data_IF_078669540401
#
_entry.id   IF_078669540401
#
_cell.length_a   1.000
_cell.length_b   1.000
_cell.length_c   1.000
_cell.angle_alpha   90.00
_cell.angle_beta   90.00
_cell.angle_gamma   90.00
#
_symmetry.space_group_name_H-M   'P 1'
#
loop_
_entity.id
_entity.type
_entity.pdbx_description
1 polymer ?
#
# COMPACT_ATOMS: atom_id res chain seq x y z
N UNK A 1 -5.65 0.58 4.15
CA UNK A 1 -4.41 -0.34 5.21
C UNK A 1 -4.61 -2.18 4.87
N UNK A 2 -3.77 -2.43 4.43
CA UNK A 2 -3.34 -3.86 4.59
C UNK A 2 -2.02 -4.59 5.00
N UNK A 3 -2.87 -5.48 6.09
CA UNK A 3 -1.78 -6.09 6.76
C UNK A 3 -1.57 -7.48 6.59
N UNK A 4 -0.26 -8.21 6.35
CA UNK A 4 -0.73 -9.84 6.38
C UNK A 4 0.01 -9.87 7.33
N UNK A 5 -0.96 -11.65 7.70
CA UNK A 5 -0.22 -12.23 9.24
C UNK A 5 -0.17 -13.56 8.69
N UNK A 6 1.59 -14.53 9.63
CA UNK A 6 1.56 -15.37 8.93
C UNK A 6 2.97 -15.56 9.28
N UNK A 7 3.70 -15.92 8.66
CA UNK A 7 5.54 -16.25 8.96
C UNK A 7 5.96 -14.96 7.36
N UNK A 8 6.95 -13.86 8.51
CA UNK A 8 7.23 -12.49 7.17
C UNK A 8 7.69 -13.78 5.87
N UNK A 9 7.42 -13.46 4.67
CA UNK A 9 7.44 -13.96 3.12
C UNK A 9 9.35 -13.65 3.21
N UNK A 10 9.86 -14.60 3.30
CA UNK A 10 11.09 -14.74 3.69
C UNK A 10 11.45 -14.10 2.21
N UNK A 11 11.35 -12.99 1.97
CA UNK A 11 11.91 -12.07 0.68
C UNK A 11 13.83 -12.18 0.56
N UNK A 12 13.99 -12.82 1.39
CA UNK A 12 15.38 -12.95 1.37
C UNK A 12 15.83 -13.83 0.32
N UNK A 13 15.59 -13.74 -1.06
CA UNK A 13 16.21 -14.22 -2.15
C UNK A 13 17.31 -14.23 -2.02
N UNK A 14 18.22 -14.72 -1.50
CA UNK A 14 19.65 -14.93 -1.40
C UNK A 14 20.59 -12.79 -1.94
N UNK A 15 19.99 -12.16 -0.82
CA UNK A 15 20.27 -11.08 -0.55
C UNK A 15 20.09 -10.03 -1.82
N UNK A 16 19.31 -10.54 -2.91
CA UNK A 16 19.20 -9.62 -3.83
C UNK A 16 17.96 -8.95 -3.56
N UNK A 17 18.62 -7.62 -3.93
CA UNK A 17 17.37 -6.44 -3.72
C UNK A 17 16.55 -6.19 -4.64
N UNK A 18 17.14 -6.70 -5.80
CA UNK A 18 15.70 -6.76 -7.32
C UNK A 18 15.01 -7.51 -7.19
N UNK A 19 15.46 -9.02 -7.20
CA UNK A 19 14.37 -10.35 -6.52
C UNK A 19 13.72 -9.94 -5.75
N UNK A 20 13.68 -9.37 -4.67
CA UNK A 20 13.17 -8.82 -3.59
C UNK A 20 11.37 -7.73 -3.59
N UNK A 21 12.20 -7.00 -4.90
CA UNK A 21 11.27 -6.01 -4.94
C UNK A 21 10.40 -6.54 -6.18
N UNK A 22 10.92 -7.34 -7.13
CA UNK A 22 9.99 -8.05 -8.35
C UNK A 22 8.86 -9.15 -7.27
N UNK A 23 9.30 -9.64 -6.24
CA UNK A 23 8.68 -10.27 -5.39
C UNK A 23 7.27 -9.90 -4.88
N UNK A 24 7.90 -8.74 -4.30
CA UNK A 24 6.35 -7.33 -3.61
C UNK A 24 5.75 -6.73 -4.49
N UNK A 25 6.51 -6.32 -5.84
CA UNK A 25 5.35 -6.15 -6.52
C UNK A 25 4.64 -7.12 -7.30
N UNK A 26 4.91 -8.00 -6.78
CA UNK A 26 3.91 -9.56 -7.89
C UNK A 26 2.81 -9.83 -6.84
N UNK A 27 3.36 -9.77 -5.07
CA UNK A 27 2.16 -9.56 -4.38
C UNK A 27 0.80 -9.06 -4.49
N UNK A 28 1.72 -7.31 -4.49
CA UNK A 28 0.85 -6.63 -4.95
C UNK A 28 -0.15 -6.66 -6.10
N UNK A 29 0.50 -6.91 -7.28
CA UNK A 29 -0.18 -7.43 -8.08
C UNK A 29 -1.56 -8.52 -8.16
N UNK A 30 -1.07 -9.56 -7.65
CA UNK A 30 -1.46 -10.74 -7.09
C UNK A 30 -2.91 -10.30 -6.82
N UNK A 31 -2.87 -9.41 -5.45
CA UNK A 31 -3.80 -8.55 -4.61
C UNK A 31 -4.71 -7.75 -5.60
N UNK A 32 -4.52 -6.48 -6.21
CA UNK A 32 -4.89 -6.05 -7.21
C UNK A 32 -5.87 -6.90 -8.28
N UNK A 33 -5.24 -7.86 -8.77
CA UNK A 33 -5.77 -8.80 -9.56
C UNK A 33 -7.38 -9.62 -8.66
N UNK A 34 -7.25 -10.28 -7.95
CA UNK A 34 -8.41 -10.26 -6.94
C UNK A 34 -9.02 -9.81 -6.97
N UNK A 35 -8.66 -7.98 -6.15
CA UNK A 35 -10.19 -7.24 -6.05
C UNK A 35 -10.30 -7.14 -7.40
N UNK A 36 -10.16 -6.77 -8.20
CA UNK A 36 -10.74 -6.48 -10.02
C UNK A 36 -11.59 -7.91 -10.29
N UNK A 37 -11.22 -8.92 -10.16
CA UNK A 37 -12.02 -10.22 -10.30
C UNK A 37 -13.15 -10.27 -8.96
N UNK A 38 -13.77 -9.67 -8.01
CA UNK A 38 -14.39 -9.20 -7.27
C UNK A 38 -15.38 -8.46 -8.07
N UNK A 39 -14.74 -7.18 -7.87
CA UNK A 39 -15.33 -5.67 -8.32
C UNK A 39 -15.95 -5.73 -9.59
N UNK A 40 -15.23 -6.29 -10.50
CA UNK A 40 -15.65 -6.08 -11.72
C UNK A 40 -16.92 -6.96 -12.15
N UNK A 41 -17.50 -8.04 -11.72
CA UNK A 41 -19.23 -8.30 -11.75
C UNK A 41 -19.91 -8.08 -10.68
N UNK A 42 -19.10 -7.71 -9.61
CA UNK A 42 -20.31 -7.22 -8.65
C UNK A 42 -21.19 -5.97 -9.42
N UNK A 43 -21.80 -6.33 -8.61
CA UNK A 43 -23.09 -5.29 -9.18
C UNK A 43 -23.40 -4.39 -7.75
N UNK A 44 -23.48 -3.15 -7.91
CA UNK A 44 -23.37 -2.04 -7.40
C UNK A 44 -24.77 -1.52 -7.52
N UNK A 45 -25.89 -1.70 -6.98
CA UNK A 45 -27.18 -1.52 -6.73
C UNK A 45 -27.44 0.04 -5.50
N UNK A 46 -27.44 0.98 -6.18
CA UNK A 46 -27.79 2.34 -5.63
C UNK A 46 -29.04 2.83 -6.36
N UNK A 47 -29.19 4.30 -6.48
CA UNK A 47 -30.26 5.26 -6.99
C UNK A 47 -29.55 4.95 -8.91
N UNK A 48 -28.54 4.35 -8.92
CA UNK A 48 -28.25 4.11 -10.13
C UNK A 48 -27.56 2.70 -10.36
N UNK A 49 -27.68 2.29 -11.79
CA UNK A 49 -26.21 0.57 -11.67
C UNK A 49 -25.17 0.91 -12.14
N UNK A 50 -24.40 1.20 -11.13
CA UNK A 50 -22.91 0.55 -11.21
C UNK A 50 -22.05 -0.33 -11.73
N UNK A 51 -21.85 -1.04 -12.37
CA UNK A 51 -20.94 -2.05 -12.80
C UNK A 51 -19.36 -1.97 -13.41
N UNK A 52 -18.61 -3.00 -13.64
CA UNK A 52 -17.46 -3.16 -14.50
C UNK A 52 -16.37 -1.72 -13.02
N UNK A 53 -16.69 -1.71 -12.27
CA UNK A 53 -15.56 -1.02 -11.55
C UNK A 53 -14.36 -1.86 -11.55
N UNK A 54 -13.13 -0.56 -11.69
CA UNK A 54 -11.89 -0.94 -11.79
C UNK A 54 -10.81 -0.41 -10.49
N UNK A 55 -9.52 -1.39 -10.62
CA UNK A 55 -8.39 -1.22 -10.12
C UNK A 55 -7.34 -1.00 -10.62
N UNK A 56 -6.44 0.19 -10.62
CA UNK A 56 -5.21 -0.33 -10.97
C UNK A 56 -4.46 0.57 -10.41
N UNK A 57 -2.85 -0.11 -10.53
CA UNK A 57 -1.96 0.17 -9.50
C UNK A 57 -1.56 2.03 -10.76
N UNK A 58 -1.84 3.42 -10.05
CA UNK A 58 -1.29 4.40 -10.67
C UNK A 58 0.40 4.20 -10.79
N UNK A 59 1.18 4.37 -11.80
CA UNK A 59 2.38 4.84 -11.97
C UNK A 59 2.62 6.46 -12.12
N UNK A 60 2.85 7.01 -11.29
CA UNK A 60 3.27 8.21 -11.63
C UNK A 60 4.36 8.43 -12.20
N UNK A 61 4.68 8.80 -13.51
CA UNK A 61 5.72 8.94 -14.65
C UNK A 61 5.96 10.11 -14.33
N UNK A 62 7.23 10.54 -13.67
CA UNK A 62 7.49 12.23 -13.40
C UNK A 62 8.68 12.21 -14.71
N UNK A 63 8.71 13.01 -15.48
CA UNK A 63 9.17 13.44 -16.69
C UNK A 63 10.37 14.25 -15.91
N UNK A 64 11.78 12.89 -15.92
CA UNK A 64 12.92 13.32 -15.67
C UNK A 64 14.00 14.04 -16.42
N UNK A 65 14.35 15.17 -16.70
CA UNK A 65 14.91 16.02 -17.67
C UNK A 65 15.99 14.95 -17.84
N UNK A 66 16.40 14.43 -17.45
CA UNK A 66 17.59 13.47 -17.53
C UNK A 66 17.61 11.92 -17.95
N UNK A 67 16.29 11.34 -18.57
CA UNK A 67 15.88 10.33 -18.52
C UNK A 67 16.31 9.36 -18.02
N UNK A 68 16.24 9.03 -16.84
CA UNK A 68 16.00 8.24 -16.06
C UNK A 68 15.01 7.75 -15.46
N UNK A 69 14.75 6.24 -15.37
CA UNK A 69 13.75 5.64 -15.68
C UNK A 69 12.17 5.79 -15.01
N UNK A 70 11.00 5.46 -15.88
CA UNK A 70 9.85 5.41 -15.25
C UNK A 70 9.71 4.41 -14.11
N UNK A 71 9.68 5.27 -12.78
CA UNK A 71 9.03 4.29 -11.45
C UNK A 71 7.61 4.19 -11.61
N UNK A 72 7.34 2.78 -11.37
CA UNK A 72 5.75 2.93 -10.52
C UNK A 72 6.10 3.43 -9.44
N UNK A 73 4.81 4.12 -8.81
CA UNK A 73 4.62 4.75 -7.41
C UNK A 73 4.39 3.72 -6.34
N UNK A 74 4.74 2.33 -6.42
CA UNK A 74 4.74 1.56 -5.46
C UNK A 74 6.37 1.79 -4.45
N UNK A 75 6.26 2.56 -3.88
CA UNK A 75 7.12 3.07 -2.61
C UNK A 75 7.54 1.79 -1.64
N UNK A 76 8.74 1.08 -1.62
CA UNK A 76 8.96 -0.04 -0.86
C UNK A 76 10.22 0.39 0.33
N UNK A 77 9.62 0.60 1.49
CA UNK A 77 10.70 1.31 2.23
C UNK A 77 11.37 0.08 2.86
N UNK A 78 12.89 0.44 3.11
CA UNK A 78 13.49 -0.93 3.92
C UNK A 78 13.63 -0.99 5.01
N UNK A 79 14.81 -1.47 5.61
CA UNK A 79 14.71 -1.02 7.32
C UNK A 79 15.90 -0.30 7.57
N UNK A 80 16.53 0.43 6.22
CA UNK A 80 17.57 1.13 6.28
C UNK A 80 17.14 2.60 7.25
N UNK A 81 16.40 3.06 6.84
CA UNK A 81 16.03 4.57 7.89
C UNK A 81 15.20 3.97 9.50
N UNK A 82 15.27 2.18 9.62
CA UNK A 82 14.99 2.17 11.10
C UNK A 82 16.34 1.79 11.82
N UNK A 83 17.32 2.08 10.96
CA UNK A 83 18.99 1.31 12.15
C UNK A 83 19.47 2.76 12.96
N UNK A 84 20.22 2.18 13.64
CA UNK A 84 20.17 3.21 14.73
C UNK A 84 21.49 4.34 13.93
N UNK A 85 22.46 3.98 13.33
CA UNK A 85 23.03 5.01 12.75
C UNK A 85 22.67 5.55 11.51
N UNK A 86 21.35 5.53 11.07
CA UNK A 86 20.65 6.58 9.98
C UNK A 86 20.88 7.89 10.40
N UNK A 87 21.28 8.71 9.60
CA UNK A 87 21.58 10.23 9.73
C UNK A 87 20.71 10.92 9.03
N UNK A 88 19.32 10.18 8.37
CA UNK A 88 18.13 10.76 7.06
C UNK A 88 17.20 11.56 8.54
N UNK A 89 15.62 11.82 8.30
CA UNK A 89 14.63 11.98 8.78
C UNK A 89 14.45 10.52 9.17
N UNK A 90 13.84 10.09 10.63
CA UNK A 90 13.81 9.35 10.92
C UNK A 90 11.97 8.68 10.35
N UNK A 91 11.99 7.15 9.91
CA UNK A 91 10.77 6.45 9.34
C UNK A 91 9.98 6.55 10.53
N UNK A 92 8.74 7.05 11.18
CA UNK A 92 7.68 7.01 11.66
C UNK A 92 7.17 5.84 12.05
N UNK A 93 7.20 4.93 10.87
CA UNK A 93 6.97 3.49 10.84
C UNK A 93 7.42 2.48 11.12
N UNK A 94 8.90 2.78 11.67
CA UNK A 94 9.81 1.85 12.44
C UNK A 94 9.98 1.67 14.02
N UNK A 95 8.62 2.75 14.62
CA UNK A 95 8.38 2.10 16.35
C UNK A 95 7.93 0.66 16.40
N UNK A 96 8.21 -0.12 17.21
CA UNK A 96 7.83 -1.54 16.86
C UNK A 96 6.53 -1.63 17.45
N UNK A 97 5.97 -0.99 18.20
CA UNK A 97 4.61 -1.16 18.94
C UNK A 97 4.02 -0.05 18.28
N UNK A 98 3.42 0.41 17.41
CA UNK A 98 2.28 1.07 16.50
C UNK A 98 1.65 -0.06 16.42
N UNK A 99 -0.17 0.76 16.67
CA UNK A 99 -0.80 0.66 16.74
C UNK A 99 -1.97 -0.17 15.30
N UNK A 100 -2.54 -0.47 14.97
CA UNK A 100 -3.02 -0.54 13.58
C UNK A 100 -3.79 1.01 13.19
N UNK A 101 -4.16 1.65 14.18
CA UNK A 101 -4.89 2.71 14.24
C UNK A 101 -3.93 4.01 14.08
N UNK A 102 -3.11 3.94 14.83
CA UNK A 102 -2.07 5.09 14.82
C UNK A 102 -1.05 4.96 13.57
N UNK A 103 -0.80 3.76 12.99
CA UNK A 103 -0.18 3.31 11.30
C UNK A 103 -1.31 3.20 10.57
N UNK A 104 -2.34 3.47 10.10
CA UNK A 104 -3.32 4.07 9.41
C UNK A 104 -2.95 5.57 9.56
N UNK A 105 -3.19 6.16 10.54
CA UNK A 105 -2.85 7.62 11.03
C UNK A 105 -1.98 8.16 10.30
N UNK A 106 -0.52 7.44 10.72
CA UNK A 106 0.60 8.05 9.98
C UNK A 106 0.47 7.89 8.55
N UNK A 107 0.25 7.10 7.82
CA UNK A 107 0.03 6.76 6.09
C UNK A 107 -1.39 7.85 5.77
N UNK A 108 -1.66 8.03 6.79
CA UNK A 108 -3.09 9.47 6.12
C UNK A 108 -2.28 10.35 6.39
N UNK A 109 -1.03 10.94 6.94
CA UNK A 109 -0.64 12.36 6.95
C UNK A 109 0.11 12.62 6.09
N UNK A 110 0.40 11.54 4.42
CA UNK A 110 0.98 11.65 3.54
C UNK A 110 -0.27 12.55 2.44
N UNK A 111 0.41 12.95 1.20
CA UNK A 111 -0.19 13.93 0.27
C UNK A 111 -0.78 12.80 -0.65
N UNK A 112 -2.18 12.65 -0.82
CA UNK A 112 -2.80 11.79 -1.81
C UNK A 112 -3.68 11.98 -2.69
N UNK A 113 -3.57 12.96 -2.43
CA UNK A 113 -4.79 13.88 -3.55
C UNK A 113 -4.93 13.82 -5.06
N UNK A 114 -3.71 12.95 -5.74
CA UNK A 114 -3.79 12.22 -7.15
C UNK A 114 -4.16 11.09 -7.43
N UNK A 115 -4.72 10.47 -5.92
CA UNK A 115 -5.29 9.09 -6.28
C UNK A 115 -6.42 9.17 -5.37
N UNK A 116 -7.35 8.27 -6.45
CA UNK A 116 -8.53 7.66 -5.44
C UNK A 116 -8.35 7.30 -4.26
N UNK A 117 -7.72 5.79 -4.11
CA UNK A 117 -7.21 5.10 -2.79
C UNK A 117 -5.61 5.34 -2.64
N UNK A 118 -5.43 4.94 -1.62
CA UNK A 118 -3.89 5.29 -1.28
C UNK A 118 -4.13 3.87 0.07
N UNK A 119 -2.97 3.16 -0.33
CA UNK A 119 -2.87 1.69 -0.13
C UNK A 119 -1.02 1.51 0.82
N UNK A 120 -1.19 1.33 1.93
CA UNK A 120 0.46 0.93 2.74
C UNK A 120 -0.05 -0.87 2.99
N UNK A 121 0.96 -1.34 2.43
CA UNK A 121 1.34 -2.83 2.99
C UNK A 121 1.83 -3.24 4.15
N UNK A 122 1.56 -3.91 4.75
CA UNK A 122 2.46 -3.96 5.89
C UNK A 122 2.89 -6.17 6.76
N UNK A 123 3.80 -5.94 6.74
CA UNK A 123 4.26 -6.90 7.52
C UNK A 123 4.30 -7.25 9.11
N UNK A 124 3.20 -6.71 9.57
CA UNK A 124 3.62 -6.35 11.02
C UNK A 124 1.83 -7.06 11.70
N UNK A 125 2.13 -7.86 12.72
CA UNK A 125 0.90 -8.09 13.77
C UNK A 125 0.68 -7.54 14.56
N UNK A 126 -0.47 -6.67 14.69
CA UNK A 126 -1.40 -5.91 15.21
C UNK A 126 -1.93 -6.46 16.37
N UNK A 127 -2.14 -6.12 17.32
CA UNK A 127 -2.63 -6.24 18.57
C UNK A 127 -4.30 -6.78 18.47
N UNK A 128 -4.90 -8.25 18.99
CA UNK A 128 -5.82 -8.55 18.81
C UNK A 128 -6.19 -9.34 17.36
N UNK A 129 -5.21 -9.49 16.92
CA UNK A 129 -5.49 -10.40 15.35
C UNK A 129 -6.00 -9.69 13.88
N UNK A 130 -5.77 -7.95 14.01
CA UNK A 130 -5.84 -7.02 13.18
C UNK A 130 -5.58 -6.75 11.87
N UNK A 131 -6.00 -7.64 10.60
CA UNK A 131 -5.40 -7.49 10.01
C UNK A 131 -5.56 -6.66 8.75
N UNK A 132 -5.79 -5.25 9.03
CA UNK A 132 -6.10 -4.14 8.38
C UNK A 132 -7.01 -2.86 8.66
N UNK A 133 -7.15 -1.66 8.15
CA UNK A 133 -8.13 -0.71 8.65
C UNK A 133 -8.09 -0.13 7.67
N UNK A 134 -9.34 0.95 7.88
CA UNK A 134 -9.45 1.81 6.69
C UNK A 134 -10.33 2.74 7.18
N UNK A 135 -10.46 3.96 6.37
CA UNK A 135 -11.31 4.81 6.66
C UNK A 135 -13.00 4.82 5.95
N UNK A 136 -13.76 4.80 6.43
CA UNK A 136 -15.00 4.48 6.01
C UNK A 136 -15.68 5.94 5.18
N UNK A 137 -16.15 5.82 4.10
CA UNK A 137 -16.56 6.96 3.57
C UNK A 137 -17.89 7.10 3.80
N UNK A 138 -18.62 8.05 3.51
CA UNK A 138 -19.70 8.73 3.39
C UNK A 138 -20.40 9.27 2.44
N UNK A 139 -21.81 8.93 2.13
CA UNK A 139 -21.60 9.57 0.83
C UNK A 139 -22.59 11.44 1.09
N UNK A 140 -22.39 11.79 2.22
CA UNK A 140 -22.75 13.27 2.44
C UNK A 140 -21.84 13.92 2.04
N UNK A 141 -21.28 13.59 1.44
CA UNK A 141 -19.96 14.69 1.10
C UNK A 141 -19.86 14.89 -0.47
N UNK A 142 -20.75 13.71 -1.14
CA UNK A 142 -21.24 14.22 -2.71
C UNK A 142 -22.44 15.22 -2.71
N UNK A 143 -22.11 16.59 -3.09
CA UNK A 143 -22.65 17.87 -3.42
C UNK A 143 -22.94 17.95 -4.76
#
# INVERSE_FOLDING_TARGET
MVGFSGSVPTFEVNNDPDKTREEILSLIAHHVTAVNYIYRDTKFDGRVEHRNIKFEVQRIKVPSPSGHKLTPRVEIDDDTACKPMYTGDPNQFCLENIDVSNFLNLHSLGNHEDFCLAYVFTYRDFTGGTLGLAWVASASGMT
#
